data_IF_670746903047
#
_entry.id   IF_670746903047
#
_cell.length_a   1.000
_cell.length_b   1.000
_cell.length_c   1.000
_cell.angle_alpha   90.00
_cell.angle_beta   90.00
_cell.angle_gamma   90.00
#
_symmetry.space_group_name_H-M   'P 1'
#
loop_
_entity.id
_entity.type
_entity.pdbx_description
1 polymer ?
#
# COMPACT_ATOMS: atom_id res chain seq x y z
N UNK A 1 -16.48 -24.96 1.21
CA UNK A 1 -15.77 -23.44 1.73
C UNK A 1 -14.22 -23.96 2.22
N UNK A 2 -13.24 -23.32 1.53
CA UNK A 2 -12.42 -23.75 1.97
C UNK A 2 -11.22 -22.21 1.61
N UNK A 3 -10.69 -22.13 2.63
CA UNK A 3 -9.28 -21.09 2.77
C UNK A 3 -8.16 -21.66 1.59
N UNK A 4 -7.76 -20.93 0.61
CA UNK A 4 -7.03 -21.30 -0.41
C UNK A 4 -5.65 -20.72 -0.21
N UNK A 5 -6.03 -19.33 0.11
CA UNK A 5 -4.64 -18.15 0.14
C UNK A 5 -5.02 -17.39 0.97
N UNK A 6 -3.69 -16.60 1.63
CA UNK A 6 -3.74 -15.67 2.97
C UNK A 6 -2.59 -14.57 2.93
N UNK A 7 -2.97 -13.46 2.67
CA UNK A 7 -1.31 -12.56 2.93
C UNK A 7 -1.91 -11.30 3.81
N UNK A 8 -1.14 -11.19 4.57
CA UNK A 8 -0.83 -9.95 5.56
C UNK A 8 0.26 -9.00 5.19
N UNK A 9 0.16 -8.09 5.28
CA UNK A 9 1.41 -6.88 4.92
C UNK A 9 1.08 -5.39 6.01
N UNK A 10 2.07 -5.53 6.72
CA UNK A 10 2.17 -4.58 8.00
C UNK A 10 3.72 -3.76 7.90
N UNK A 11 3.28 -2.92 8.05
CA UNK A 11 4.42 -1.21 7.31
C UNK A 11 4.43 -0.48 8.74
N UNK A 12 5.35 -0.09 9.42
CA UNK A 12 5.34 0.61 10.70
C UNK A 12 6.38 1.86 10.16
N UNK A 13 6.24 3.29 10.84
CA UNK A 13 7.33 3.95 10.54
C UNK A 13 7.63 4.25 12.49
N UNK A 14 8.53 4.35 12.97
CA UNK A 14 9.00 4.60 14.23
C UNK A 14 10.32 5.57 14.47
N UNK A 15 10.20 6.49 15.08
CA UNK A 15 11.35 7.00 15.65
C UNK A 15 12.35 5.96 16.19
N UNK A 16 13.60 6.28 15.76
CA UNK A 16 14.68 5.01 16.09
C UNK A 16 15.12 5.58 17.95
N UNK A 17 16.39 6.67 16.86
CA UNK A 17 17.36 7.13 17.97
C UNK A 17 17.84 8.94 17.18
N UNK A 18 17.47 9.80 18.43
CA UNK A 18 17.05 10.95 17.39
C UNK A 18 17.09 11.46 16.54
N UNK A 19 17.44 11.52 15.49
CA UNK A 19 16.76 11.83 14.22
C UNK A 19 16.62 11.15 13.45
N UNK A 20 17.06 9.84 13.74
CA UNK A 20 16.46 8.66 12.93
C UNK A 20 15.14 7.94 12.74
N UNK A 21 14.64 7.62 11.30
CA UNK A 21 13.60 6.87 11.31
C UNK A 21 13.89 5.49 11.20
N UNK A 22 13.46 4.36 11.55
CA UNK A 22 13.12 3.08 11.30
C UNK A 22 11.87 2.42 10.84
N UNK A 23 11.83 2.42 9.38
CA UNK A 23 10.67 2.20 8.88
C UNK A 23 10.67 0.39 8.22
N UNK A 24 9.69 -0.02 8.80
CA UNK A 24 9.58 -1.47 8.08
C UNK A 24 8.32 -1.79 7.30
N UNK A 25 8.21 -2.92 6.65
CA UNK A 25 7.25 -3.85 5.60
C UNK A 25 7.60 -5.23 5.59
N UNK A 26 6.19 -5.76 6.55
CA UNK A 26 6.55 -7.19 6.73
C UNK A 26 5.45 -7.87 6.04
N UNK A 27 5.79 -8.80 5.07
CA UNK A 27 4.75 -9.88 4.65
C UNK A 27 4.59 -10.86 5.05
N UNK A 28 3.85 -11.19 5.34
CA UNK A 28 3.31 -13.10 5.99
C UNK A 28 2.12 -13.66 5.00
N UNK A 29 2.45 -14.64 4.15
CA UNK A 29 1.39 -15.19 3.19
C UNK A 29 2.02 -16.39 3.72
N UNK A 30 0.54 -17.07 2.51
CA UNK A 30 0.68 -18.43 2.05
C UNK A 30 2.42 -18.82 1.94
N UNK A 31 2.90 -18.37 1.29
CA UNK A 31 4.11 -18.81 0.32
C UNK A 31 5.16 -18.17 0.85
N UNK A 32 5.07 -16.43 1.72
CA UNK A 32 6.19 -15.94 1.79
C UNK A 32 6.30 -15.61 3.34
N UNK A 33 7.35 -15.32 3.76
CA UNK A 33 7.68 -14.58 5.07
C UNK A 33 8.95 -13.76 4.35
N UNK A 34 8.94 -12.23 4.80
CA UNK A 34 9.87 -11.35 4.16
C UNK A 34 9.99 -9.99 4.73
N UNK A 35 10.47 -9.37 5.01
CA UNK A 35 10.70 -7.75 5.50
C UNK A 35 11.60 -7.11 4.54
N UNK A 36 10.94 -5.62 4.51
CA UNK A 36 12.04 -4.65 4.01
C UNK A 36 12.13 -3.54 4.74
N UNK A 37 13.51 -3.30 5.37
CA UNK A 37 13.90 -1.95 6.53
C UNK A 37 14.61 -1.31 5.79
N UNK A 38 14.34 0.43 5.92
CA UNK A 38 15.22 1.35 5.77
C UNK A 38 15.45 2.43 7.63
N UNK A 39 16.65 2.45 7.72
CA UNK A 39 16.85 3.78 8.37
C UNK A 39 16.99 4.76 7.86
N UNK A 40 16.26 5.96 7.95
CA UNK A 40 16.22 7.57 7.35
C UNK A 40 16.73 8.58 8.51
N UNK A 41 17.14 9.30 8.03
CA UNK A 41 17.39 10.63 8.51
C UNK A 41 15.93 11.34 8.62
N UNK A 42 15.33 11.99 9.60
CA UNK A 42 14.11 12.07 9.96
C UNK A 42 13.65 13.77 9.47
N UNK A 43 14.74 14.82 9.21
CA UNK A 43 14.53 15.81 8.73
C UNK A 43 14.67 16.12 6.87
N UNK A 44 15.90 15.40 6.64
CA UNK A 44 15.79 14.90 5.12
C UNK A 44 15.03 13.24 4.26
N UNK A 45 14.55 12.77 4.94
CA UNK A 45 14.20 11.77 4.81
C UNK A 45 15.27 10.65 3.89
N UNK A 46 17.06 10.71 3.75
CA UNK A 46 17.47 10.38 3.27
C UNK A 46 18.11 8.83 3.99
N UNK A 47 17.88 7.90 2.78
CA UNK A 47 18.33 6.28 3.64
C UNK A 47 19.53 6.56 3.86
N UNK A 48 19.91 5.96 5.46
CA UNK A 48 21.09 5.76 6.08
C UNK A 48 21.39 4.53 5.74
N UNK A 49 20.53 3.31 5.72
CA UNK A 49 20.19 1.89 5.69
C UNK A 49 19.22 1.20 5.13
N UNK A 50 19.78 0.48 3.98
CA UNK A 50 18.15 -0.58 3.35
C UNK A 50 18.73 -2.14 3.51
N UNK A 51 17.90 -2.23 3.79
CA UNK A 51 17.65 -3.92 3.76
C UNK A 51 16.62 -4.59 3.47
N UNK A 52 16.68 -6.52 2.68
CA UNK A 52 15.70 -6.63 2.90
C UNK A 52 15.96 -8.40 3.18
N UNK A 53 15.29 -9.08 3.66
CA UNK A 53 15.18 -10.42 3.81
C UNK A 53 13.61 -11.41 4.23
N UNK A 54 14.18 -12.43 3.19
CA UNK A 54 13.22 -13.38 2.75
C UNK A 54 13.48 -14.96 3.42
N UNK A 55 12.35 -14.81 4.63
CA UNK A 55 12.85 -16.15 5.53
C UNK A 55 12.25 -17.30 4.99
N UNK A 56 11.07 -16.90 4.44
CA UNK A 56 10.52 -18.17 3.95
C UNK A 56 9.99 -18.05 2.52
N UNK A 57 9.80 -18.67 1.50
CA UNK A 57 9.30 -18.73 -0.22
C UNK A 57 9.01 -20.22 -0.65
N UNK A 58 8.31 -20.51 -1.72
CA UNK A 58 8.35 -22.06 -2.09
C UNK A 58 9.75 -22.48 -2.22
N UNK A 59 9.39 -23.53 -2.01
CA UNK A 59 10.84 -24.46 -1.48
C UNK A 59 12.30 -24.00 -0.99
N UNK A 60 12.29 -22.61 -0.46
CA UNK A 60 13.09 -22.40 -0.29
C UNK A 60 14.38 -21.10 -1.56
N UNK A 61 13.58 -21.43 -2.84
CA UNK A 61 14.41 -20.90 -3.71
C UNK A 61 14.74 -19.58 -3.55
N UNK A 62 13.82 -18.53 -2.31
CA UNK A 62 14.26 -17.16 -2.41
C UNK A 62 14.56 -16.68 -1.29
N UNK A 63 14.86 -17.64 -0.36
CA UNK A 63 14.74 -16.83 0.85
C UNK A 63 16.61 -16.93 1.26
N UNK A 64 17.34 -15.26 1.71
CA UNK A 64 18.36 -15.17 1.96
C UNK A 64 17.97 -13.52 2.39
N UNK A 65 18.81 -12.46 2.52
CA UNK A 65 18.72 -10.91 2.38
C UNK A 65 19.82 -10.36 2.24
N UNK A 66 19.89 -9.27 1.65
CA UNK A 66 21.00 -8.01 1.18
C UNK A 66 20.99 -7.19 2.10
N UNK A 67 21.76 -6.19 1.96
CA UNK A 67 21.99 -5.13 2.60
C UNK A 67 22.25 -4.15 1.01
N UNK A 68 21.59 -3.02 1.33
CA UNK A 68 21.72 -1.94 -0.34
C UNK A 68 22.44 -0.35 -0.02
N UNK A 69 23.75 -0.89 -0.11
CA UNK A 69 24.42 0.71 0.07
C UNK A 69 24.13 1.54 -0.47
N UNK A 70 23.94 1.14 -2.32
CA UNK A 70 23.97 1.57 -2.93
C UNK A 70 22.43 2.92 -2.86
N UNK A 71 21.33 2.19 -2.24
CA UNK A 71 20.56 3.23 -1.70
C UNK A 71 21.24 4.46 -0.45
N UNK A 72 22.25 4.51 -0.05
CA UNK A 72 22.69 5.76 0.98
C UNK A 72 22.71 7.03 0.32
N UNK A 73 22.18 7.80 0.96
CA UNK A 73 21.91 9.22 0.23
C UNK A 73 20.86 9.57 -0.93
N UNK A 74 19.96 8.37 -0.73
CA UNK A 74 18.59 8.62 -1.76
C UNK A 74 17.55 9.21 -0.80
N UNK A 75 16.59 9.98 -1.16
CA UNK A 75 15.50 10.26 -0.83
C UNK A 75 14.37 9.79 -0.80
N UNK A 76 13.98 8.98 0.42
CA UNK A 76 12.87 7.80 -0.14
C UNK A 76 11.70 8.72 0.54
N UNK A 77 11.29 9.37 -0.64
CA UNK A 77 10.19 10.17 -1.38
C UNK A 77 9.18 9.99 -2.49
N UNK A 78 8.50 10.74 -3.08
CA UNK A 78 8.11 10.45 -4.84
C UNK A 78 9.23 9.90 -5.68
N UNK A 79 10.33 10.53 -5.54
CA UNK A 79 11.15 9.73 -6.87
C UNK A 79 12.14 8.72 -6.70
N UNK A 80 12.04 7.87 -5.18
CA UNK A 80 12.64 6.57 -4.82
C UNK A 80 12.15 5.75 -5.91
N UNK A 81 11.52 5.86 -6.22
CA UNK A 81 10.79 4.42 -7.39
C UNK A 81 11.47 3.98 -7.94
N UNK A 82 12.43 4.50 -9.45
CA UNK A 82 13.32 4.73 -10.00
C UNK A 82 14.35 4.40 -9.54
N UNK A 83 15.39 4.61 -8.08
CA UNK A 83 16.50 4.44 -7.70
C UNK A 83 15.90 2.81 -7.35
N UNK A 84 14.73 2.58 -6.64
CA UNK A 84 14.78 1.03 -6.07
C UNK A 84 14.41 0.45 -7.09
N UNK A 85 14.12 0.24 -8.59
CA UNK A 85 13.86 -0.37 -9.66
C UNK A 85 15.19 -0.83 -10.22
N UNK A 86 16.30 0.21 -9.88
CA UNK A 86 17.93 0.28 -10.43
C UNK A 86 18.57 -0.66 -9.69
N UNK A 87 18.57 -0.03 -8.44
CA UNK A 87 19.11 -1.11 -7.06
C UNK A 87 18.85 -2.26 -7.15
N UNK A 88 17.32 -2.68 -7.07
CA UNK A 88 17.04 -4.20 -6.44
C UNK A 88 16.39 -5.00 -7.65
N UNK A 89 16.15 -4.16 -8.96
CA UNK A 89 15.52 -4.43 -9.96
C UNK A 89 14.46 -5.59 -9.74
N UNK A 90 14.20 -6.98 -10.41
CA UNK A 90 13.63 -8.03 -10.04
C UNK A 90 14.06 -9.09 -9.17
N UNK A 91 14.81 -8.73 -7.96
CA UNK A 91 15.65 -9.76 -7.23
C UNK A 91 14.13 -10.59 -6.55
N UNK A 92 14.56 -12.03 -6.09
CA UNK A 92 13.58 -12.64 -6.11
C UNK A 92 11.75 -11.81 -6.41
N UNK A 93 12.19 -12.29 -7.67
CA UNK A 93 10.62 -12.08 -8.51
C UNK A 93 9.97 -10.62 -7.73
N UNK A 94 11.08 -9.60 -7.98
CA UNK A 94 10.49 -8.22 -7.12
C UNK A 94 10.14 -8.07 -5.82
N UNK A 95 9.90 -9.07 -4.90
CA UNK A 95 9.04 -8.74 -3.93
C UNK A 95 9.71 -7.90 -2.65
N UNK A 96 11.38 -8.03 -2.89
CA UNK A 96 12.10 -7.12 -1.84
C UNK A 96 11.89 -5.45 -2.57
N UNK A 97 11.70 -5.58 -3.80
CA UNK A 97 11.29 -3.98 -4.20
C UNK A 97 10.05 -3.63 -3.78
N UNK A 98 9.28 -4.01 -3.83
CA UNK A 98 7.35 -3.62 -3.78
C UNK A 98 7.60 -3.44 -1.93
N UNK A 99 8.63 -4.61 -1.05
CA UNK A 99 8.43 -4.19 0.61
C UNK A 99 8.87 -2.92 0.94
N UNK A 100 9.95 -2.50 -0.02
CA UNK A 100 11.02 -1.16 -0.10
C UNK A 100 10.42 0.04 -0.11
N UNK A 101 9.55 -0.19 -1.70
CA UNK A 101 7.77 0.59 -1.94
C UNK A 101 7.10 0.89 -0.88
N UNK A 102 6.69 -0.14 -0.11
CA UNK A 102 5.81 -0.05 1.19
C UNK A 102 6.16 1.01 2.07
N UNK A 103 7.67 0.47 2.45
CA UNK A 103 8.19 1.77 3.53
C UNK A 103 8.50 3.14 2.96
N UNK A 104 8.83 3.60 1.83
CA UNK A 104 8.56 4.73 1.28
C UNK A 104 7.09 5.55 1.43
N UNK A 105 6.33 4.69 0.96
CA UNK A 105 4.60 5.13 1.28
C UNK A 105 4.75 5.20 2.46
N UNK A 106 4.97 4.49 3.34
CA UNK A 106 5.07 4.56 5.20
C UNK A 106 5.39 6.26 5.41
N UNK A 107 6.83 6.30 4.73
CA UNK A 107 7.61 7.64 5.50
C UNK A 107 6.87 8.61 4.96
N UNK A 108 6.00 8.57 3.87
CA UNK A 108 5.75 9.87 2.83
C UNK A 108 4.50 9.82 4.04
N UNK A 109 3.28 9.10 4.59
CA UNK A 109 2.55 8.99 5.35
C UNK A 109 2.74 9.49 6.54
N UNK A 110 4.07 8.94 6.93
CA UNK A 110 4.54 9.38 8.70
C UNK A 110 4.55 10.59 8.77
N UNK A 111 4.99 11.67 7.53
CA UNK A 111 5.43 12.94 7.40
C UNK A 111 4.25 14.62 8.11
N UNK A 112 3.12 13.94 7.82
CA UNK A 112 2.05 14.35 8.96
C UNK A 112 2.31 14.41 10.33
N UNK A 113 3.14 13.38 11.44
CA UNK A 113 3.47 13.88 12.17
C UNK A 113 5.10 14.52 12.35
N UNK A 114 5.69 14.91 11.32
CA UNK A 114 7.06 14.94 11.75
C UNK A 114 7.39 16.40 10.45
N UNK A 115 6.20 17.28 10.33
CA UNK A 115 6.27 18.19 9.28
C UNK A 115 6.90 19.57 9.29
N UNK A 116 6.72 19.91 10.88
CA UNK A 116 7.74 20.75 11.21
C UNK A 116 9.28 20.47 11.07
N UNK A 117 10.27 19.25 11.72
CA UNK A 117 11.04 19.23 11.49
C UNK A 117 11.29 18.64 9.86
N UNK A 118 10.85 18.67 9.40
CA UNK A 118 10.44 18.48 7.36
C UNK A 118 10.91 19.79 6.70
N UNK A 119 10.16 21.19 7.90
CA UNK A 119 10.51 22.51 7.44
C UNK A 119 9.26 23.29 7.26
N UNK A 120 8.18 22.24 7.67
CA UNK A 120 6.90 23.47 7.32
C UNK A 120 6.60 24.25 8.48
N UNK A 121 6.34 25.22 8.45
CA UNK A 121 6.15 26.13 9.32
C UNK A 121 5.02 26.27 10.08
N UNK A 122 4.13 25.58 9.92
CA UNK A 122 3.05 24.89 10.16
C UNK A 122 1.87 24.23 9.59
N UNK A 123 0.70 23.58 10.31
CA UNK A 123 -0.04 22.65 9.38
C UNK A 123 -0.73 22.98 8.17
N UNK A 124 -0.91 24.15 8.39
CA UNK A 124 -1.47 25.14 7.00
C UNK A 124 -0.69 25.02 6.16
N UNK A 125 0.62 25.06 6.34
CA UNK A 125 1.74 25.37 4.97
C UNK A 125 1.59 24.35 4.42
N UNK A 126 1.96 22.70 5.90
CA UNK A 126 2.09 21.25 5.48
C UNK A 126 0.82 21.10 4.17
N UNK A 127 -0.56 21.42 4.72
CA UNK A 127 -1.70 21.13 4.06
C UNK A 127 -1.42 21.53 2.40
N UNK A 128 -0.98 23.32 2.40
CA UNK A 128 -0.75 23.93 1.04
C UNK A 128 -0.40 23.29 0.60
N UNK A 129 0.84 22.60 0.74
CA UNK A 129 1.99 21.90 0.10
C UNK A 129 1.26 20.76 -0.20
N UNK A 130 0.56 19.94 -0.03
CA UNK A 130 -0.17 18.44 -0.36
C UNK A 130 -0.83 18.80 -1.14
N UNK A 131 -2.08 19.84 -1.08
CA UNK A 131 -3.28 20.10 -1.56
C UNK A 131 -2.55 20.19 -3.27
N UNK A 132 -1.70 20.95 -3.40
CA UNK A 132 -0.91 21.45 -4.59
C UNK A 132 -0.04 19.88 -5.90
N UNK A 133 0.76 19.15 -4.38
CA UNK A 133 1.41 17.82 -5.27
C UNK A 133 0.75 16.95 -5.50
N UNK A 134 -0.43 16.72 -4.38
CA UNK A 134 -1.36 15.47 -4.73
C UNK A 134 -2.86 15.49 -5.49
N UNK A 135 -2.68 17.26 -6.11
CA UNK A 135 -3.90 17.62 -7.05
C UNK A 135 -4.05 17.01 -7.98
N UNK A 136 -5.49 16.16 -8.37
CA UNK A 136 -5.80 15.09 -9.14
C UNK A 136 -5.30 13.72 -8.45
N UNK A 137 -4.81 13.23 -7.38
CA UNK A 137 -4.26 11.79 -7.16
C UNK A 137 -5.15 11.13 -6.83
N UNK A 138 -6.38 11.54 -6.17
CA UNK A 138 -7.02 10.88 -5.87
C UNK A 138 -8.42 11.47 -5.45
N UNK A 139 -9.47 10.66 -5.47
CA UNK A 139 -10.83 11.62 -5.71
C UNK A 139 -11.12 12.56 -4.13
N UNK A 140 -10.46 12.85 -2.88
CA UNK A 140 -9.92 13.82 -2.26
C UNK A 140 -9.45 14.94 -2.81
N UNK A 141 -8.20 15.14 -3.20
CA UNK A 141 -7.38 15.45 -4.06
C UNK A 141 -7.83 16.15 -5.13
N UNK A 142 -9.32 16.02 -5.77
CA UNK A 142 -9.65 16.21 -6.58
C UNK A 142 -10.95 17.09 -6.85
N UNK A 143 -11.55 16.99 -5.90
CA UNK A 143 -12.42 17.61 -5.09
C UNK A 143 -12.37 18.75 -4.06
N UNK A 144 -11.48 19.33 -3.55
CA UNK A 144 -11.00 20.29 -2.91
C UNK A 144 -12.14 21.54 -2.63
N UNK A 145 -12.61 21.70 -3.35
CA UNK A 145 -13.62 22.74 -3.12
C UNK A 145 -14.97 22.04 -2.70
N UNK A 146 -15.25 20.55 -2.19
CA UNK A 146 -16.33 20.11 -1.93
C UNK A 146 -16.06 19.23 -0.66
N UNK A 147 -14.85 19.35 -0.20
CA UNK A 147 -14.65 18.68 1.02
C UNK A 147 -14.87 19.75 2.04
N UNK A 148 -15.70 18.95 3.26
CA UNK A 148 -16.16 19.68 3.90
C UNK A 148 -15.29 19.92 5.15
N UNK A 149 -14.30 19.13 5.59
CA UNK A 149 -12.91 19.57 6.60
C UNK A 149 -11.79 18.95 5.59
N UNK A 150 -10.48 19.53 6.24
CA UNK A 150 -9.40 19.46 5.88
C UNK A 150 -8.33 18.76 5.98
N UNK A 151 -7.38 18.04 6.31
CA UNK A 151 -6.16 17.32 6.67
C UNK A 151 -5.96 17.14 8.24
N UNK A 152 -5.95 18.22 8.65
CA UNK A 152 -5.83 18.43 9.99
C UNK A 152 -6.83 18.37 10.96
N UNK A 153 -8.11 18.69 10.56
CA UNK A 153 -9.45 18.62 10.80
C UNK A 153 -9.32 17.16 11.31
N UNK A 154 -9.57 16.70 10.30
CA UNK A 154 -9.23 14.94 9.67
C UNK A 154 -9.10 14.10 10.97
N UNK A 155 -7.01 14.16 10.62
CA UNK A 155 -6.54 13.33 11.24
C UNK A 155 -6.30 13.84 13.28
N UNK A 156 -6.53 15.69 13.95
CA UNK A 156 -6.22 15.79 14.66
C UNK A 156 -4.87 16.24 15.03
N UNK A 157 -4.84 17.40 15.58
CA UNK A 157 -3.56 17.17 16.12
C UNK A 157 -2.78 16.23 17.27
N UNK A 158 -2.55 15.08 16.48
CA UNK A 158 -2.23 14.65 17.89
C UNK A 158 -0.72 14.29 17.63
N UNK A 159 0.19 14.70 18.33
CA UNK A 159 1.81 14.39 18.58
C UNK A 159 2.38 12.93 19.00
N UNK A 160 2.94 12.49 18.13
CA UNK A 160 3.25 11.27 18.23
C UNK A 160 4.80 11.18 18.39
N UNK A 161 5.41 10.75 20.10
CA UNK A 161 6.93 10.76 19.97
C UNK A 161 7.72 9.24 19.39
N UNK A 162 6.91 8.29 19.17
CA UNK A 162 7.49 7.28 19.18
C UNK A 162 6.99 6.51 17.76
N UNK A 163 5.81 6.31 17.53
CA UNK A 163 5.03 5.39 16.53
C UNK A 163 4.19 6.36 15.22
N UNK A 164 5.05 6.98 14.51
CA UNK A 164 4.20 8.08 13.41
C UNK A 164 3.36 7.03 12.71
N UNK A 165 3.59 5.85 12.08
CA UNK A 165 2.50 5.76 11.33
C UNK A 165 2.61 3.82 11.31
N UNK A 166 1.39 3.80 11.17
CA UNK A 166 1.13 1.88 11.00
C UNK A 166 0.18 1.51 9.80
N UNK A 167 0.40 0.74 8.68
CA UNK A 167 -0.49 0.22 8.13
C UNK A 167 -1.06 -1.22 7.80
N UNK A 168 -1.66 -1.64 7.60
CA UNK A 168 -1.96 -3.20 7.59
C UNK A 168 -3.29 -3.08 6.16
N UNK A 169 -2.62 -4.27 5.33
CA UNK A 169 -3.08 -4.31 4.39
C UNK A 169 -3.24 -6.18 4.31
N UNK A 170 -4.63 -6.83 4.24
CA UNK A 170 -4.53 -8.26 4.21
C UNK A 170 -5.71 -8.57 2.96
N UNK A 171 -5.48 -9.77 2.66
CA UNK A 171 -6.34 -10.19 1.45
C UNK A 171 -6.29 -11.89 1.53
N UNK A 172 -7.37 -12.73 1.25
CA UNK A 172 -7.58 -13.87 1.82
C UNK A 172 -8.67 -14.22 -0.17
N UNK A 173 -7.88 -15.43 -0.18
CA UNK A 173 -9.43 -16.16 -1.01
C UNK A 173 -9.58 -17.54 -0.60
N UNK A 174 -10.49 -17.94 -0.73
CA UNK A 174 -11.76 -18.74 -0.87
C UNK A 174 -12.26 -19.95 -1.42
N UNK A 175 -12.26 -21.18 -2.25
CA UNK A 175 -12.46 -21.95 -2.56
C UNK A 175 -14.18 -22.01 -2.24
N UNK A 176 -14.87 -21.87 -2.92
CA UNK A 176 -16.78 -22.67 -2.96
C UNK A 176 -16.41 -23.76 -3.61
N UNK A 177 -17.77 -24.69 -3.12
CA UNK A 177 -17.92 -26.18 -3.75
C UNK A 177 -18.20 -25.91 -5.04
N UNK A 178 -18.69 -25.56 -5.46
CA UNK A 178 -18.89 -25.33 -6.71
C UNK A 178 -17.96 -24.93 -7.90
N UNK A 179 -16.67 -24.85 -7.77
CA UNK A 179 -15.25 -24.05 -8.41
C UNK A 179 -15.50 -22.38 -8.18
N UNK A 180 -16.25 -22.14 -7.92
CA UNK A 180 -16.37 -20.27 -7.23
C UNK A 180 -15.06 -19.97 -6.40
N UNK A 181 -14.91 -18.65 -6.63
CA UNK A 181 -13.46 -17.86 -5.63
C UNK A 181 -14.59 -16.86 -5.20
N UNK A 182 -14.45 -16.58 -3.84
CA UNK A 182 -14.47 -15.59 -3.49
C UNK A 182 -13.31 -15.06 -2.55
N UNK A 183 -13.21 -13.42 -2.82
CA UNK A 183 -11.79 -13.16 -2.42
C UNK A 183 -12.03 -11.75 -1.55
N UNK A 184 -11.57 -11.53 -0.89
CA UNK A 184 -11.65 -10.34 0.27
C UNK A 184 -10.13 -9.45 0.54
N UNK A 185 -10.35 -8.28 0.38
CA UNK A 185 -9.21 -7.44 0.90
C UNK A 185 -9.60 -6.67 1.53
N UNK A 186 -8.71 -6.58 2.95
CA UNK A 186 -9.13 -5.08 3.84
C UNK A 186 -7.92 -4.26 4.17
N UNK A 187 -7.93 -3.06 4.07
CA UNK A 187 -6.62 -2.07 4.31
C UNK A 187 -7.30 -1.56 5.66
N UNK A 188 -6.18 -0.67 6.35
CA UNK A 188 -6.66 -0.13 7.91
C UNK A 188 -5.13 0.43 7.55
N UNK A 189 -4.86 1.76 7.57
CA UNK A 189 -3.77 2.82 8.44
C UNK A 189 -4.37 3.84 9.22
N UNK A 190 -3.21 4.78 9.68
CA UNK A 190 -3.88 6.18 10.59
C UNK A 190 -5.08 6.61 10.01
N UNK A 191 -5.31 6.87 8.91
CA UNK A 191 -6.08 7.76 8.10
C UNK A 191 -7.44 7.28 7.16
N UNK A 192 -7.01 6.04 7.13
CA UNK A 192 -8.06 4.93 5.76
C UNK A 192 -8.51 4.04 6.47
N UNK A 193 -9.54 3.07 6.30
CA UNK A 193 -9.99 1.73 7.10
C UNK A 193 -11.26 1.59 5.66
N UNK A 194 -10.81 0.59 4.78
CA UNK A 194 -11.93 0.31 3.74
C UNK A 194 -11.77 -1.45 3.73
N UNK A 195 -12.48 -1.88 2.84
CA UNK A 195 -12.62 -3.34 2.53
C UNK A 195 -13.51 -3.83 1.10
N UNK A 196 -12.64 -4.68 0.64
CA UNK A 196 -13.37 -5.49 -0.89
C UNK A 196 -14.12 -6.61 -0.63
N UNK A 197 -14.83 -7.22 -1.17
CA UNK A 197 -15.34 -8.13 -1.77
C UNK A 197 -15.56 -8.19 -3.11
N UNK A 198 -14.82 -9.85 -3.65
CA UNK A 198 -14.99 -10.10 -4.95
C UNK A 198 -15.72 -11.41 -4.76
N UNK A 199 -16.50 -11.82 -5.85
CA UNK A 199 -16.65 -13.66 -6.25
C UNK A 199 -16.49 -13.35 -7.80
N UNK A 200 -16.14 -14.74 -7.61
CA UNK A 200 -15.00 -14.66 -9.35
C UNK A 200 -15.87 -16.07 -9.66
N UNK A 201 -16.44 -16.53 -10.90
CA UNK A 201 -16.63 -17.33 -11.56
C UNK A 201 -15.18 -18.54 -11.75
N UNK A 202 -15.55 -19.87 -11.67
CA UNK A 202 -14.32 -20.84 -12.37
C UNK A 202 -13.39 -20.12 -13.07
N UNK A 203 -13.58 -19.49 -14.38
CA UNK A 203 -12.90 -18.60 -15.39
C UNK A 203 -11.83 -17.27 -14.53
N UNK A 204 -11.81 -17.21 -13.32
CA UNK A 204 -11.38 -16.55 -12.42
C UNK A 204 -12.01 -14.87 -13.09
N UNK A 205 -13.40 -14.48 -13.71
CA UNK A 205 -14.08 -13.64 -14.01
C UNK A 205 -14.76 -12.69 -12.33
N UNK A 206 -15.00 -11.92 -12.18
CA UNK A 206 -16.02 -11.07 -11.33
C UNK A 206 -17.35 -11.30 -11.57
N UNK A 207 -17.88 -11.84 -11.07
CA UNK A 207 -19.38 -12.00 -11.04
C UNK A 207 -20.14 -10.90 -9.98
N UNK A 208 -19.45 -10.87 -9.14
CA UNK A 208 -20.15 -9.70 -7.71
C UNK A 208 -19.03 -9.18 -7.19
N UNK A 209 -19.21 -8.15 -7.03
CA UNK A 209 -18.36 -6.78 -5.90
C UNK A 209 -18.99 -6.43 -4.82
N UNK A 210 -18.73 -6.06 -3.83
CA UNK A 210 -18.50 -5.11 -2.73
C UNK A 210 -17.52 -4.33 -2.25
N UNK A 211 -18.01 -3.16 -1.85
CA UNK A 211 -16.51 -2.33 -1.37
C UNK A 211 -17.21 -1.38 -0.82
N UNK A 212 -16.52 -0.95 1.04
CA UNK A 212 -16.86 -0.36 1.63
C UNK A 212 -15.78 0.51 2.19
N UNK A 213 -16.04 2.17 2.88
CA UNK A 213 -14.74 2.85 3.63
C UNK A 213 -15.66 2.61 4.99
N UNK A 214 -15.06 2.72 6.32
CA UNK A 214 -15.23 2.53 7.40
C UNK A 214 -14.56 3.74 8.13
N UNK A 215 -13.63 4.47 7.20
CA UNK A 215 -13.03 5.32 8.20
C UNK A 215 -11.91 6.24 6.53
N UNK A 216 -12.24 7.33 6.16
CA UNK A 216 -11.40 8.17 5.49
C UNK A 216 -11.97 9.76 5.72
N UNK A 217 -10.43 10.16 4.74
CA UNK A 217 -10.71 12.06 4.72
C UNK A 217 -11.95 13.09 4.62
N UNK A 218 -12.75 12.55 4.15
CA UNK A 218 -13.58 13.30 4.05
C UNK A 218 -14.87 12.86 3.37
N UNK A 219 -16.00 12.57 3.28
CA UNK A 219 -17.16 12.19 2.63
C UNK A 219 -17.41 11.91 1.23
N UNK A 220 -16.33 12.45 0.20
CA UNK A 220 -16.19 12.91 -1.04
C UNK A 220 -15.68 11.18 -0.97
N UNK A 221 -14.84 10.77 -0.33
CA UNK A 221 -13.58 9.60 0.02
C UNK A 221 -14.75 8.28 -0.73
N UNK A 222 -16.22 8.32 0.04
CA UNK A 222 -17.07 7.33 0.66
C UNK A 222 -17.84 6.95 -1.09
N UNK A 223 -17.88 8.27 -1.46
CA UNK A 223 -18.11 7.94 -2.83
C UNK A 223 -17.67 7.13 -4.21
N UNK A 224 -16.29 6.77 -3.76
CA UNK A 224 -15.47 5.44 -4.30
C UNK A 224 -16.47 4.24 -4.28
N UNK A 225 -17.43 3.67 -3.59
CA UNK A 225 -17.68 2.73 -3.35
C UNK A 225 -18.70 1.99 -4.64
N UNK A 226 -18.82 2.83 -5.35
CA UNK A 226 -19.53 2.92 -6.50
C UNK A 226 -18.95 2.27 -7.72
N UNK A 227 -17.31 2.57 -7.49
CA UNK A 227 -16.17 2.54 -8.39
C UNK A 227 -15.77 0.96 -8.75
N UNK A 228 -16.01 0.35 -7.04
CA UNK A 228 -15.74 -0.86 -6.70
C UNK A 228 -16.85 -2.02 -7.84
N UNK A 229 -18.26 -1.52 -7.95
CA UNK A 229 -18.41 -2.20 -9.27
C UNK A 229 -18.24 -2.58 -10.66
N UNK A 230 -17.24 -1.28 -11.09
CA UNK A 230 -16.56 -1.55 -12.33
C UNK A 230 -15.78 -2.78 -12.27
N UNK A 231 -15.24 -3.93 -11.45
CA UNK A 231 -14.47 -4.68 -11.37
C UNK A 231 -15.10 -6.29 -11.89
N UNK A 232 -17.18 -5.98 -12.37
CA UNK A 232 -17.53 -6.75 -12.60
C UNK A 232 -17.17 -7.16 -13.97
N UNK A 233 -17.16 -8.55 -14.52
CA UNK A 233 -16.60 -8.65 -15.62
C UNK A 233 -15.24 -8.83 -15.96
N UNK A 234 -14.15 -8.11 -15.15
CA UNK A 234 -12.85 -8.06 -14.93
C UNK A 234 -11.74 -9.55 -14.63
N UNK A 235 -11.39 -9.97 -15.18
CA UNK A 235 -10.09 -10.91 -14.86
C UNK A 235 -9.07 -10.50 -14.29
N UNK A 236 -9.78 -9.49 -12.51
CA UNK A 236 -8.24 -9.12 -11.67
C UNK A 236 -7.22 -9.57 -11.24
N UNK A 237 -7.13 -10.88 -11.84
CA UNK A 237 -5.87 -11.50 -11.84
C UNK A 237 -4.89 -11.81 -12.76
N UNK A 238 -5.53 -11.18 -13.71
CA UNK A 238 -4.60 -10.56 -14.73
C UNK A 238 -4.10 -9.18 -15.24
N UNK A 239 -4.79 -8.33 -14.22
CA UNK A 239 -4.40 -7.08 -14.66
C UNK A 239 -3.02 -6.62 -13.85
N UNK A 240 -2.71 -5.19 -14.60
CA UNK A 240 -1.62 -4.68 -14.19
C UNK A 240 -2.17 -3.64 -13.16
N UNK A 241 -1.39 -3.55 -12.21
CA UNK A 241 -1.72 -2.12 -11.52
C UNK A 241 -1.76 -0.94 -11.86
N UNK A 242 -1.45 -0.79 -12.98
CA UNK A 242 -2.09 0.84 -13.86
C UNK A 242 -2.78 0.49 -14.74
N UNK A 243 -3.71 -0.76 -15.05
CA UNK A 243 -5.11 -0.67 -15.29
C UNK A 243 -6.09 -0.88 -14.40
N UNK A 244 -6.04 -1.51 -13.12
CA UNK A 244 -6.59 -0.98 -12.03
C UNK A 244 -6.79 0.34 -11.52
N UNK A 245 -5.58 0.97 -11.62
CA UNK A 245 -5.61 2.76 -11.30
C UNK A 245 -6.49 3.22 -12.12
N UNK A 246 -6.38 2.81 -13.70
CA UNK A 246 -7.96 3.42 -14.31
C UNK A 246 -9.06 3.19 -13.96
N UNK A 247 -9.26 2.29 -13.51
CA UNK A 247 -10.72 1.49 -13.36
C UNK A 247 -11.27 2.46 -11.52
N UNK A 248 -10.51 1.87 -11.07
CA UNK A 248 -10.37 2.53 -9.80
C UNK A 248 -10.10 3.44 -8.66
N UNK A 249 -9.05 3.75 -9.34
CA UNK A 249 -7.72 5.05 -8.79
C UNK A 249 -7.89 6.39 -9.50
N UNK A 250 -6.87 6.97 -9.46
CA UNK A 250 -6.64 8.69 -9.70
C UNK A 250 -7.77 9.55 -9.14
N UNK A 251 -8.39 10.11 -10.27
CA UNK A 251 -9.11 11.77 -9.89
C UNK A 251 -10.33 11.07 -9.72
N UNK A 252 -11.05 10.12 -10.14
CA UNK A 252 -12.08 9.91 -9.81
C UNK A 252 -12.56 8.51 -8.70
N UNK A 253 -11.38 7.84 -8.22
CA UNK A 253 -11.25 7.18 -6.95
C UNK A 253 -10.29 7.23 -6.04
N UNK A 254 -9.64 6.11 -5.47
CA UNK A 254 -8.96 5.83 -4.80
C UNK A 254 -7.53 4.98 -4.81
N UNK A 255 -6.59 5.38 -4.13
CA UNK A 255 -5.00 4.71 -4.47
C UNK A 255 -4.77 3.59 -3.69
N UNK A 256 -5.63 3.72 -2.06
CA UNK A 256 -5.64 2.57 -1.59
C UNK A 256 -6.79 1.27 -1.94
N UNK A 257 -7.83 1.65 -2.61
CA UNK A 257 -9.11 0.57 -3.43
C UNK A 257 -8.04 0.19 -4.49
N UNK A 258 -7.06 0.67 -5.25
CA UNK A 258 -5.75 0.10 -6.36
C UNK A 258 -4.83 -0.93 -5.63
N UNK A 259 -4.76 -1.11 -4.60
CA UNK A 259 -3.28 -1.40 -3.50
C UNK A 259 -4.02 -2.65 -3.44
N UNK A 260 -5.70 -2.39 -2.47
CA UNK A 260 -6.36 -3.62 -2.35
C UNK A 260 -6.62 -4.81 -4.13
N UNK A 261 -7.02 -4.00 -4.54
CA UNK A 261 -7.71 -5.26 -5.53
C UNK A 261 -6.24 -5.56 -6.47
N UNK A 262 -5.11 -4.79 -6.45
CA UNK A 262 -3.84 -5.31 -7.13
C UNK A 262 -3.49 -6.17 -5.47
N UNK A 263 -3.75 -6.34 -4.33
CA UNK A 263 -3.16 -7.38 -4.09
C UNK A 263 -4.19 -8.45 -3.97
N UNK A 264 -5.60 -8.39 -3.70
CA UNK A 264 -6.57 -9.52 -4.21
C UNK A 264 -6.17 -10.40 -5.36
N UNK A 265 -5.89 -9.47 -6.76
CA UNK A 265 -5.40 -10.01 -7.61
C UNK A 265 -4.62 -11.10 -7.87
N UNK A 266 -3.51 -10.32 -7.13
CA UNK A 266 -2.23 -11.25 -6.78
C UNK A 266 -2.46 -12.88 -6.24
N UNK A 267 -3.38 -12.73 -5.00
CA UNK A 267 -3.96 -13.69 -4.45
C UNK A 267 -4.58 -14.75 -5.61
N UNK A 268 -5.68 -14.15 -5.71
CA UNK A 268 -6.40 -14.80 -6.83
C UNK A 268 -5.56 -15.64 -7.95
N UNK A 269 -4.41 -15.34 -8.67
CA UNK A 269 -3.79 -15.86 -9.44
C UNK A 269 -3.08 -16.77 -8.90
N UNK A 270 -2.45 -16.53 -7.65
CA UNK A 270 -1.86 -18.00 -6.83
C UNK A 270 -2.59 -19.24 -6.70
N UNK A 271 -3.90 -18.88 -6.58
CA UNK A 271 -5.09 -19.88 -5.92
C UNK A 271 -5.24 -20.57 -7.22
N UNK A 272 -5.33 -19.63 -8.32
CA UNK A 272 -5.32 -20.56 -9.95
C UNK A 272 -4.75 -21.14 -10.39
N UNK A 273 -3.35 -21.39 -9.72
CA UNK A 273 -1.98 -21.63 -10.14
C UNK A 273 -1.33 -20.90 -11.38
N UNK A 274 -1.80 -19.57 -11.40
CA UNK A 274 -1.09 -18.82 -12.84
C UNK A 274 -0.05 -18.58 -12.14
N UNK A 275 1.80 -18.68 -13.07
CA UNK A 275 2.71 -18.32 -13.08
C UNK A 275 1.97 -17.26 -13.14
N UNK A 276 2.80 -15.99 -12.40
CA UNK A 276 3.34 -14.96 -11.98
C UNK A 276 4.72 -14.97 -11.91
N UNK A 277 5.43 -14.67 -12.34
CA UNK A 277 6.59 -13.70 -12.41
C UNK A 277 6.31 -12.70 -11.19
N UNK A 278 6.71 -12.93 -9.79
CA UNK A 278 6.34 -11.95 -9.00
C UNK A 278 6.78 -10.50 -9.53
#
# INVERSE_FOLDING_TARGET
MKILYQSNSFSTVKVNHGDELLVNSSLISTDFEAVGQMVTDLKSFRIKKARWDIYRSPDGSMNGGKELPELAGVEAYFSAGGFLRRVVGDEAGGLPRELLAECVKGLIQAETFVFIDRGYPSAKAYEDYWDEIYLNACRYYSNLERIARRWFDYVGYCHRERNLFNRFLCCRVCGLDNGHLTASGSFSDSFHELGVCVDLNDGGTVVDCTGNFLRAPDQVCFENREHVLKLIGKKIARMEKKEIGELVGGPHGCNHLVDIVHGIGKAVAVSLGMNREI
#
